data_IF_649270052824
#
_entry.id   IF_649270052824
#
_cell.length_a   1.000
_cell.length_b   1.000
_cell.length_c   1.000
_cell.angle_alpha   90.00
_cell.angle_beta   90.00
_cell.angle_gamma   90.00
#
_symmetry.space_group_name_H-M   'P 1'
#
loop_
_entity.id
_entity.type
_entity.pdbx_description
1 polymer ?
#
# COMPACT_ATOMS: atom_id res chain seq x y z
N UNK A 1 46.89 16.54 18.45
CA UNK A 1 46.21 15.36 17.93
C UNK A 1 45.46 14.47 18.48
N UNK A 2 44.51 14.71 18.57
CA UNK A 2 43.28 13.55 19.67
C UNK A 2 41.93 13.61 18.65
N UNK A 3 41.36 14.57 17.95
CA UNK A 3 40.48 15.00 17.10
C UNK A 3 40.21 14.37 15.74
N UNK A 4 41.58 14.26 15.05
CA UNK A 4 41.74 13.69 13.24
C UNK A 4 41.81 12.01 13.57
N UNK A 5 41.97 11.11 15.22
CA UNK A 5 41.66 9.97 14.99
C UNK A 5 40.27 9.72 14.90
N UNK A 6 39.37 10.37 15.91
CA UNK A 6 38.17 10.21 15.98
C UNK A 6 37.34 9.72 14.66
N UNK A 7 37.62 11.07 13.93
CA UNK A 7 36.73 11.10 12.53
C UNK A 7 37.44 10.07 11.71
N UNK A 8 38.36 9.71 11.60
CA UNK A 8 39.05 8.32 10.51
C UNK A 8 38.33 7.24 10.91
N UNK A 9 38.12 6.80 12.06
CA UNK A 9 37.28 5.41 12.81
C UNK A 9 36.06 5.44 12.41
N UNK A 10 35.33 6.81 12.51
CA UNK A 10 33.76 6.72 12.34
C UNK A 10 33.67 7.14 10.95
N UNK A 11 34.16 7.56 9.96
CA UNK A 11 34.19 7.20 8.54
C UNK A 11 34.51 6.00 8.16
N UNK A 12 35.71 5.40 8.72
CA UNK A 12 35.80 4.01 8.10
C UNK A 12 34.94 3.07 8.08
N UNK A 13 34.13 3.32 9.81
CA UNK A 13 32.96 2.43 10.32
C UNK A 13 31.90 2.63 9.76
N UNK A 14 31.89 3.62 8.91
CA UNK A 14 30.17 4.20 8.20
C UNK A 14 30.52 3.55 6.34
N UNK A 15 31.85 3.72 5.96
CA UNK A 15 32.23 2.98 4.94
C UNK A 15 32.18 1.34 4.61
N UNK A 16 32.46 0.75 5.66
CA UNK A 16 32.88 -0.71 6.30
C UNK A 16 31.37 -1.18 6.10
N UNK A 17 30.17 -0.42 6.75
CA UNK A 17 28.83 -0.43 6.77
C UNK A 17 28.11 -0.55 5.49
N UNK A 18 28.81 0.69 4.91
CA UNK A 18 28.09 0.50 3.25
C UNK A 18 28.60 -0.23 2.33
N UNK A 19 29.53 -0.78 2.52
CA UNK A 19 30.42 -1.46 1.74
C UNK A 19 29.33 -3.46 2.15
N UNK A 20 29.19 -3.64 3.35
CA UNK A 20 28.80 -4.70 3.48
C UNK A 20 27.36 -4.85 2.91
N UNK A 21 26.53 -3.78 2.90
CA UNK A 21 25.05 -4.10 2.16
C UNK A 21 24.91 -4.02 1.09
N UNK A 22 26.35 -3.40 -0.01
CA UNK A 22 25.89 -3.02 -1.21
C UNK A 22 26.83 -5.11 -1.95
N UNK A 23 27.34 -5.59 -0.90
CA UNK A 23 28.60 -7.00 -1.22
C UNK A 23 27.40 -8.30 -1.23
N UNK A 24 26.76 -8.55 -0.24
CA UNK A 24 25.76 -9.48 0.37
C UNK A 24 24.46 -8.97 1.14
N UNK A 25 23.71 -8.85 0.80
CA UNK A 25 22.00 -7.94 1.34
C UNK A 25 21.45 -9.27 2.35
N UNK A 26 22.08 -10.46 2.39
CA UNK A 26 21.23 -11.41 2.89
C UNK A 26 21.52 -11.91 4.11
N UNK A 27 22.67 -11.14 4.67
CA UNK A 27 23.14 -10.98 5.89
C UNK A 27 22.47 -9.94 7.14
N UNK A 28 21.48 -9.13 6.05
CA UNK A 28 21.38 -8.22 7.30
C UNK A 28 19.80 -8.22 7.86
N UNK A 29 19.12 -9.35 7.44
CA UNK A 29 17.78 -9.90 7.93
C UNK A 29 17.84 -10.08 9.50
N UNK A 30 18.91 -10.19 10.17
CA UNK A 30 19.09 -10.69 11.55
C UNK A 30 19.67 -9.14 12.43
N UNK A 31 19.96 -8.34 11.50
CA UNK A 31 20.22 -7.82 12.82
C UNK A 31 19.88 -6.32 12.70
N UNK A 32 18.92 -5.47 12.06
CA UNK A 32 18.25 -4.25 12.15
C UNK A 32 17.25 -4.41 12.79
N UNK A 33 16.47 -3.95 13.90
CA UNK A 33 15.14 -3.80 14.49
C UNK A 33 14.48 -2.74 13.68
N UNK A 34 12.78 -3.44 13.85
CA UNK A 34 11.74 -2.57 12.60
C UNK A 34 12.52 -1.33 12.56
N UNK A 35 12.53 -0.85 13.96
CA UNK A 35 12.73 0.75 14.06
C UNK A 35 13.30 1.66 12.93
N UNK A 36 14.62 0.82 12.55
CA UNK A 36 15.17 1.37 11.69
C UNK A 36 14.68 1.32 10.18
N UNK A 37 14.17 0.56 9.44
CA UNK A 37 13.38 0.42 8.27
C UNK A 37 12.06 1.59 9.03
N UNK A 38 11.76 1.78 10.01
CA UNK A 38 10.30 2.85 10.53
C UNK A 38 11.23 4.59 10.33
N UNK A 39 12.79 4.24 10.54
CA UNK A 39 13.04 5.65 10.78
C UNK A 39 13.65 6.05 9.44
N UNK A 40 13.83 5.13 8.50
CA UNK A 40 13.95 5.44 6.83
C UNK A 40 13.20 5.74 6.21
N UNK A 41 11.67 5.33 6.43
CA UNK A 41 10.56 5.77 6.17
C UNK A 41 10.08 7.37 6.67
N UNK A 42 10.02 7.02 8.07
CA UNK A 42 10.00 8.17 8.93
C UNK A 42 10.72 9.52 8.93
N UNK A 43 11.75 10.06 8.11
CA UNK A 43 12.30 10.93 8.46
C UNK A 43 11.44 11.50 6.63
N UNK A 44 10.37 12.16 7.41
CA UNK A 44 9.71 13.39 7.09
C UNK A 44 10.63 14.04 7.55
N UNK A 45 11.88 14.82 7.04
CA UNK A 45 11.95 15.83 6.96
C UNK A 45 11.56 16.54 5.26
N UNK A 46 10.79 17.44 5.28
CA UNK A 46 11.19 19.00 4.82
C UNK A 46 12.53 19.04 4.71
N UNK A 47 13.18 17.85 3.90
CA UNK A 47 14.43 17.86 3.05
C UNK A 47 14.75 19.10 2.52
N UNK A 48 15.35 19.69 2.50
CA UNK A 48 15.99 20.68 1.66
C UNK A 48 16.26 20.10 0.36
N UNK A 49 15.15 20.33 -0.63
CA UNK A 49 15.22 19.36 -1.81
C UNK A 49 16.09 20.34 -2.38
N UNK A 50 17.53 19.97 -3.09
CA UNK A 50 18.28 20.89 -3.93
C UNK A 50 17.39 21.33 -4.65
N UNK A 51 17.46 22.52 -4.85
CA UNK A 51 16.82 23.64 -5.82
C UNK A 51 16.65 23.30 -7.14
N UNK A 52 17.75 22.20 -7.22
CA UNK A 52 17.64 21.97 -9.09
C UNK A 52 17.43 20.33 -9.05
N UNK A 53 16.91 19.84 -8.13
CA UNK A 53 16.20 18.28 -7.85
C UNK A 53 15.09 18.18 -8.78
N UNK A 54 14.25 17.22 -10.02
CA UNK A 54 13.03 17.33 -10.21
C UNK A 54 12.47 15.56 -9.99
N UNK A 55 11.37 15.59 -10.32
CA UNK A 55 10.82 14.63 -9.50
C UNK A 55 11.71 13.53 -10.29
N UNK A 56 11.61 13.37 -11.22
CA UNK A 56 12.16 12.18 -11.88
C UNK A 56 13.44 11.70 -10.86
N UNK A 57 14.08 12.63 -10.09
CA UNK A 57 15.41 12.28 -9.59
C UNK A 57 14.83 11.46 -7.91
N UNK A 58 13.67 11.24 -7.54
CA UNK A 58 12.85 10.44 -7.04
C UNK A 58 12.08 9.18 -7.16
N UNK A 59 12.37 8.76 -8.09
CA UNK A 59 11.63 7.58 -8.74
C UNK A 59 12.59 6.80 -9.40
N UNK A 60 12.61 5.76 -8.52
CA UNK A 60 13.37 4.68 -8.81
C UNK A 60 12.71 3.43 -9.72
N UNK A 61 13.47 3.09 -10.58
CA UNK A 61 13.00 2.13 -11.54
C UNK A 61 13.92 0.84 -10.68
N UNK A 62 13.09 -0.24 -10.06
CA UNK A 62 13.78 -1.19 -9.54
C UNK A 62 13.11 -2.49 -10.08
N UNK A 63 14.64 -3.05 -9.56
CA UNK A 63 13.63 -5.05 -9.50
C UNK A 63 12.49 -5.77 -9.08
N UNK A 64 12.06 -4.83 -8.25
CA UNK A 64 10.39 -4.99 -7.52
C UNK A 64 9.42 -3.74 -8.16
N UNK A 65 9.60 -3.03 -9.28
CA UNK A 65 8.57 -2.08 -9.53
C UNK A 65 9.30 -0.63 -9.71
N UNK A 66 8.54 0.20 -9.54
CA UNK A 66 8.32 1.88 -9.63
C UNK A 66 8.59 2.34 -8.12
N UNK A 67 9.34 2.52 -7.63
CA UNK A 67 9.50 3.38 -5.83
C UNK A 67 9.75 4.74 -6.05
N UNK A 68 9.03 5.39 -5.20
CA UNK A 68 9.08 6.50 -4.15
C UNK A 68 9.89 6.71 -3.27
N UNK A 69 11.20 7.14 -3.99
CA UNK A 69 12.12 7.76 -2.74
C UNK A 69 12.14 8.98 -2.06
N UNK A 70 11.25 10.13 -2.32
CA UNK A 70 11.16 11.27 -2.28
C UNK A 70 9.00 11.72 -1.70
N UNK A 71 9.47 12.62 -1.82
CA UNK A 71 8.07 13.95 -2.30
C UNK A 71 7.17 13.71 -3.11
N UNK A 72 6.89 12.82 -3.94
CA UNK A 72 6.64 12.55 -5.41
C UNK A 72 5.23 11.61 -5.42
N UNK A 73 4.59 12.36 -6.14
CA UNK A 73 3.29 11.52 -6.56
C UNK A 73 3.54 10.98 -8.09
N UNK A 74 2.56 9.97 -8.34
CA UNK A 74 2.45 9.91 -9.86
C UNK A 74 0.86 10.43 -10.40
N UNK A 75 1.33 10.78 -11.59
CA UNK A 75 0.08 11.75 -12.58
C UNK A 75 0.05 10.36 -13.98
N UNK A 76 -0.30 10.73 -14.75
CA UNK A 76 -0.90 10.10 -15.96
C UNK A 76 0.26 9.49 -17.06
N UNK A 77 0.25 8.08 -17.00
CA UNK A 77 1.74 7.62 -17.26
C UNK A 77 3.12 6.88 -16.62
N UNK A 78 2.48 7.27 -15.44
CA UNK A 78 3.24 6.91 -14.07
C UNK A 78 4.01 8.28 -14.10
N UNK A 79 4.15 9.10 -14.36
CA UNK A 79 5.04 10.05 -14.71
C UNK A 79 5.31 11.23 -13.07
N UNK A 80 6.84 10.95 -12.48
CA UNK A 80 6.63 11.47 -11.03
C UNK A 80 6.13 13.29 -11.10
N UNK A 81 5.49 13.71 -9.94
CA UNK A 81 5.53 15.12 -9.73
C UNK A 81 5.43 15.71 -8.16
N UNK A 82 6.19 16.85 -8.30
CA UNK A 82 5.88 16.81 -6.51
C UNK A 82 4.56 16.82 -5.84
N UNK A 83 4.44 16.39 -4.86
CA UNK A 83 3.29 16.48 -4.04
C UNK A 83 3.09 17.65 -3.61
N UNK A 84 3.61 18.59 -3.42
CA UNK A 84 3.44 20.02 -2.89
C UNK A 84 2.95 21.13 -4.06
N UNK A 85 3.18 20.42 -5.34
CA UNK A 85 2.78 20.93 -6.61
C UNK A 85 1.06 20.51 -6.72
N UNK A 86 0.47 19.56 -6.32
CA UNK A 86 -0.61 19.15 -6.19
C UNK A 86 -1.52 19.20 -4.82
N UNK A 87 -0.75 18.83 -4.03
CA UNK A 87 -1.82 18.96 -2.69
C UNK A 87 -1.22 20.39 -1.73
N UNK A 88 -2.00 20.75 -0.99
CA UNK A 88 -1.32 21.65 0.13
C UNK A 88 -1.23 21.49 1.11
N UNK A 89 -0.46 21.18 2.22
CA UNK A 89 -0.74 20.84 3.40
C UNK A 89 -0.42 19.13 3.87
N UNK A 90 -0.31 18.22 3.05
CA UNK A 90 0.01 17.24 2.93
C UNK A 90 1.16 16.60 3.99
N UNK A 91 0.54 15.99 4.79
CA UNK A 91 1.19 14.64 6.00
C UNK A 91 1.12 13.19 5.78
N UNK A 92 2.13 12.45 6.40
CA UNK A 92 2.61 10.88 6.39
C UNK A 92 2.20 11.26 7.64
N UNK A 93 2.02 11.87 8.50
CA UNK A 93 1.74 11.55 9.83
C UNK A 93 0.24 10.85 10.60
N UNK A 94 -0.25 9.98 9.84
CA UNK A 94 -1.09 9.57 10.07
C UNK A 94 -1.91 7.88 11.00
N UNK A 95 -1.05 7.80 11.79
CA UNK A 95 -0.80 6.28 12.09
C UNK A 95 -1.42 6.51 13.58
N UNK A 96 -2.07 7.02 14.08
CA UNK A 96 -3.08 7.86 15.44
C UNK A 96 -5.03 8.41 14.61
N UNK A 97 -4.44 8.84 13.57
CA UNK A 97 -6.00 8.71 12.75
C UNK A 97 -6.86 8.52 13.75
N UNK A 98 -8.20 9.20 13.69
CA UNK A 98 -9.52 8.34 14.15
C UNK A 98 -10.10 8.77 13.24
N UNK A 99 -11.26 8.20 12.61
CA UNK A 99 -12.39 8.95 11.55
C UNK A 99 -13.75 9.30 12.55
N UNK A 100 -14.58 10.38 12.33
CA UNK A 100 -15.16 10.69 13.29
C UNK A 100 -16.50 9.75 13.19
N UNK A 101 -16.29 8.95 12.09
CA UNK A 101 -17.52 7.89 11.38
C UNK A 101 -17.13 7.32 10.19
N UNK A 102 -17.70 5.85 10.91
CA UNK A 102 -17.31 4.76 10.14
C UNK A 102 -19.06 3.98 9.46
N UNK A 103 -18.87 4.33 8.41
CA UNK A 103 -20.08 3.31 7.49
C UNK A 103 -19.38 2.27 7.10
N UNK A 104 -20.52 0.91 7.17
CA UNK A 104 -19.98 0.10 6.14
C UNK A 104 -20.46 -0.79 5.06
N UNK A 105 -19.58 -0.90 4.29
CA UNK A 105 -20.04 -0.68 2.54
C UNK A 105 -20.02 -2.29 2.11
N UNK A 106 -20.89 -2.77 1.49
CA UNK A 106 -20.76 -4.04 0.86
C UNK A 106 -20.57 -4.35 -0.48
N UNK A 107 -19.66 -5.15 -0.88
CA UNK A 107 -19.67 -5.57 -1.78
C UNK A 107 -20.81 -6.22 -2.88
N UNK A 108 -20.58 -5.59 -4.23
CA UNK A 108 -21.80 -5.48 -5.09
C UNK A 108 -21.29 -7.35 -5.49
N UNK A 109 -22.35 -8.18 -5.84
CA UNK A 109 -22.76 -9.36 -6.23
C UNK A 109 -22.41 -9.60 -7.57
N UNK A 110 -22.03 -8.35 -8.87
CA UNK A 110 -22.07 -8.59 -10.26
C UNK A 110 -20.44 -8.48 -10.61
N UNK A 111 -20.17 -9.28 -11.74
CA UNK A 111 -18.74 -9.11 -12.23
C UNK A 111 -18.48 -7.57 -12.85
N UNK A 112 -19.54 -6.91 -13.25
CA UNK A 112 -19.97 -5.56 -14.15
C UNK A 112 -20.21 -4.40 -13.09
N UNK A 113 -19.46 -3.64 -12.99
CA UNK A 113 -19.81 -1.88 -11.75
C UNK A 113 -20.50 -1.66 -12.76
N UNK A 114 -21.13 -0.18 -12.33
CA UNK A 114 -21.91 0.59 -13.04
C UNK A 114 -20.83 1.68 -14.10
N UNK A 115 -21.08 1.08 -15.22
CA UNK A 115 -20.34 2.01 -16.54
C UNK A 115 -20.37 3.61 -16.08
N UNK A 116 -19.66 4.16 -16.39
CA UNK A 116 -19.17 5.51 -16.19
C UNK A 116 -20.40 6.19 -17.16
N UNK A 117 -20.91 7.38 -16.67
CA UNK A 117 -21.49 8.51 -17.87
C UNK A 117 -20.38 8.99 -18.92
N UNK A 118 -21.53 9.24 -20.01
CA UNK A 118 -20.93 9.92 -21.23
C UNK A 118 -20.56 11.25 -20.80
N UNK A 119 -18.86 11.24 -21.27
CA UNK A 119 -18.98 12.50 -20.72
C UNK A 119 -17.72 12.83 -19.56
N UNK A 120 -17.99 12.08 -18.36
CA UNK A 120 -17.00 11.24 -17.67
C UNK A 120 -15.93 11.03 -18.26
N UNK A 121 -14.27 11.42 -17.51
CA UNK A 121 -12.94 10.82 -17.21
C UNK A 121 -12.82 10.21 -16.14
N UNK A 122 -12.23 9.14 -16.39
CA UNK A 122 -12.45 8.02 -15.98
C UNK A 122 -11.07 7.99 -15.23
N UNK A 123 -10.72 8.47 -14.23
CA UNK A 123 -9.39 8.44 -13.22
C UNK A 123 -9.47 7.20 -12.93
N UNK A 124 -8.18 6.54 -13.11
CA UNK A 124 -7.48 5.19 -12.55
C UNK A 124 -6.39 5.18 -11.86
N UNK A 125 -6.66 4.98 -10.53
CA UNK A 125 -5.40 4.81 -9.83
C UNK A 125 -5.22 3.82 -9.20
N UNK A 126 -3.77 3.11 -9.08
CA UNK A 126 -3.66 1.59 -8.68
C UNK A 126 -2.57 1.99 -7.37
N UNK A 127 -2.96 1.28 -6.55
CA UNK A 127 -2.26 1.54 -5.43
C UNK A 127 -1.24 0.42 -4.30
N UNK A 128 0.16 0.68 -4.87
CA UNK A 128 1.41 -0.20 -4.00
C UNK A 128 1.48 -0.03 -2.83
N UNK A 129 2.72 -0.64 -2.24
CA UNK A 129 2.66 0.01 -0.78
C UNK A 129 2.88 1.48 -0.09
N UNK A 130 2.33 1.80 0.84
CA UNK A 130 2.94 3.35 1.08
C UNK A 130 3.36 3.43 2.18
N UNK A 131 3.21 2.52 3.12
CA UNK A 131 4.09 2.08 4.87
C UNK A 131 3.11 3.76 5.65
N UNK A 132 1.85 3.73 4.65
CA UNK A 132 1.11 4.71 5.41
C UNK A 132 -0.33 4.05 6.48
N UNK A 133 0.20 2.75 7.41
CA UNK A 133 -0.91 2.13 8.07
C UNK A 133 -1.77 3.23 9.37
N UNK A 134 -3.02 3.27 9.24
CA UNK A 134 -3.80 3.83 10.28
C UNK A 134 -3.78 2.73 11.26
N UNK A 135 -4.47 3.74 12.46
CA UNK A 135 -4.97 3.09 13.63
C UNK A 135 -6.25 2.47 13.59
N UNK A 136 -6.71 2.10 12.59
CA UNK A 136 -8.20 0.91 12.04
C UNK A 136 -7.59 -0.39 11.72
N UNK A 137 -7.71 -1.30 11.81
CA UNK A 137 -7.67 -2.31 11.48
C UNK A 137 -9.26 -3.56 11.70
N UNK A 138 -8.63 -4.73 10.36
CA UNK A 138 -9.71 -5.68 10.09
C UNK A 138 -9.61 -7.27 9.93
N UNK A 139 -10.03 -7.96 10.32
CA UNK A 139 -9.44 -9.28 10.27
C UNK A 139 -10.50 -10.35 10.97
N UNK A 140 -10.22 -11.61 10.46
CA UNK A 140 -11.46 -12.99 10.29
C UNK A 140 -10.47 -13.60 11.30
N UNK A 141 -10.64 -14.98 11.29
CA UNK A 141 -10.06 -16.35 11.94
C UNK A 141 -9.15 -16.65 11.04
N UNK A 142 -8.82 -16.33 9.95
CA UNK A 142 -7.75 -17.21 9.27
C UNK A 142 -6.13 -16.22 9.55
N UNK A 143 -6.66 -14.72 10.06
CA UNK A 143 -6.04 -13.90 10.16
C UNK A 143 -5.40 -14.07 11.47
N UNK A 144 -6.43 -14.58 12.71
CA UNK A 144 -6.03 -15.03 13.82
C UNK A 144 -5.75 -16.36 13.93
N UNK A 145 -5.65 -17.18 13.34
CA UNK A 145 -4.87 -18.33 12.93
C UNK A 145 -3.25 -18.78 12.87
N UNK A 146 -3.21 -17.47 11.85
CA UNK A 146 -1.81 -17.15 11.39
C UNK A 146 -0.80 -16.50 12.53
N UNK A 147 -1.89 -15.73 12.97
CA UNK A 147 -1.07 -14.79 14.69
C UNK A 147 -0.95 -16.02 15.70
N UNK A 148 -1.67 -16.76 15.75
CA UNK A 148 -1.75 -17.31 17.11
C UNK A 148 -0.52 -18.37 16.90
N UNK A 149 -0.55 -19.31 15.55
CA UNK A 149 1.06 -19.96 14.95
C UNK A 149 1.84 -19.39 15.59
N UNK A 150 2.33 -17.67 14.74
CA UNK A 150 3.33 -17.13 15.00
C UNK A 150 3.54 -17.11 16.46
N UNK A 151 2.58 -16.20 17.20
CA UNK A 151 2.56 -16.60 18.85
C UNK A 151 3.08 -17.65 19.80
N UNK A 152 2.47 -18.77 19.17
CA UNK A 152 3.26 -20.27 19.88
C UNK A 152 4.91 -20.57 19.11
N UNK A 153 5.06 -20.49 18.17
CA UNK A 153 6.79 -20.31 17.60
C UNK A 153 7.49 -19.53 18.42
N UNK A 154 7.37 -18.40 18.81
CA UNK A 154 7.77 -17.51 19.25
C UNK A 154 8.32 -17.56 21.11
N UNK A 155 6.85 -18.16 21.25
CA UNK A 155 6.08 -18.45 22.94
C UNK A 155 7.55 -19.71 23.12
N UNK A 156 7.56 -20.96 22.30
CA UNK A 156 8.34 -21.99 22.15
C UNK A 156 9.82 -21.26 22.29
N UNK A 157 10.23 -20.58 21.40
CA UNK A 157 11.83 -20.19 21.69
C UNK A 157 12.07 -19.25 22.67
N UNK A 158 10.88 -18.41 23.03
CA UNK A 158 11.74 -17.03 23.75
C UNK A 158 11.11 -17.40 25.05
N UNK A 159 10.03 -18.11 25.50
CA UNK A 159 10.01 -18.71 27.10
C UNK A 159 8.27 -17.54 27.33
N UNK A 160 8.42 -18.18 28.71
CA UNK A 160 7.33 -16.90 29.46
C UNK A 160 7.37 -15.60 29.33
N UNK A 161 8.57 -15.01 29.01
CA UNK A 161 8.94 -13.84 29.39
C UNK A 161 8.68 -12.90 28.47
N UNK A 162 8.32 -13.68 26.93
CA UNK A 162 8.01 -13.11 26.19
C UNK A 162 6.82 -12.21 25.67
N UNK A 163 7.13 -10.64 25.11
CA UNK A 163 6.64 -9.88 24.97
C UNK A 163 5.81 -10.07 23.65
N UNK A 164 4.61 -9.96 23.25
CA UNK A 164 3.61 -10.23 22.33
C UNK A 164 2.82 -9.29 21.95
N UNK A 165 3.58 -8.13 21.15
CA UNK A 165 2.20 -6.83 20.27
C UNK A 165 1.84 -6.98 19.03
N UNK A 166 0.88 -7.79 18.64
CA UNK A 166 0.59 -7.77 17.54
C UNK A 166 -0.76 -7.14 17.25
N UNK A 167 -0.40 -6.48 16.04
CA UNK A 167 -1.99 -5.67 15.53
C UNK A 167 -2.63 -6.73 14.47
N UNK A 168 -3.69 -6.66 14.63
CA UNK A 168 -4.65 -6.96 13.24
C UNK A 168 -3.73 -5.93 12.10
N UNK A 169 -4.31 -6.70 10.74
CA UNK A 169 -3.90 -6.32 9.58
C UNK A 169 -4.43 -4.93 9.74
N UNK A 170 -3.73 -4.11 9.42
CA UNK A 170 -4.08 -2.80 9.60
C UNK A 170 -4.80 -2.21 7.92
N UNK A 171 -5.26 -1.02 7.81
CA UNK A 171 -6.04 -0.61 6.73
C UNK A 171 -4.82 0.66 6.53
N UNK A 172 -3.93 0.35 5.31
CA UNK A 172 -2.81 1.57 5.06
C UNK A 172 -3.55 2.64 3.81
N UNK A 173 -3.47 3.80 4.09
CA UNK A 173 -4.01 4.82 3.35
C UNK A 173 -3.37 5.32 2.08
N UNK A 174 -4.18 5.48 0.81
CA UNK A 174 -3.19 6.08 -0.16
C UNK A 174 -4.13 7.37 -0.62
N UNK A 175 -3.45 8.50 -0.90
CA UNK A 175 -3.86 9.57 -0.70
C UNK A 175 -4.10 9.90 -2.45
N UNK A 176 -5.29 10.35 -2.84
CA UNK A 176 -5.75 10.83 -4.54
C UNK A 176 -6.17 11.98 -4.42
N UNK A 177 -5.41 13.19 -5.40
CA UNK A 177 -5.69 14.45 -5.33
C UNK A 177 -6.04 14.23 -6.83
N UNK A 178 -7.25 14.97 -6.67
CA UNK A 178 -8.49 15.18 -8.13
C UNK A 178 -8.29 16.81 -8.44
N UNK A 179 -7.70 16.30 -9.55
CA UNK A 179 -7.58 18.05 -9.96
C UNK A 179 -8.19 18.30 -11.20
N UNK A 180 -8.88 17.02 -11.90
CA UNK A 180 -9.57 17.14 -12.75
C UNK A 180 -11.20 18.50 -12.48
N UNK A 181 -11.04 19.40 -12.84
CA UNK A 181 -12.36 20.08 -13.19
C UNK A 181 -13.36 20.24 -14.05
N UNK A 182 -12.59 20.55 -15.45
CA UNK A 182 -13.75 20.62 -17.13
C UNK A 182 -14.67 19.33 -16.44
N UNK A 183 -13.92 18.42 -16.64
CA UNK A 183 -15.47 16.86 -16.25
C UNK A 183 -15.82 16.37 -15.15
N UNK A 184 -16.77 15.74 -14.36
CA UNK A 184 -16.74 14.88 -13.48
C UNK A 184 -15.66 13.73 -13.52
N UNK A 185 -15.46 13.02 -12.89
CA UNK A 185 -14.50 12.20 -12.52
C UNK A 185 -14.83 10.31 -12.16
N UNK A 186 -15.37 10.08 -12.80
CA UNK A 186 -14.85 8.42 -12.83
C UNK A 186 -14.19 7.54 -11.78
N UNK A 187 -13.90 7.52 -10.71
CA UNK A 187 -12.70 7.17 -9.93
C UNK A 187 -12.59 5.63 -9.57
N UNK A 188 -11.71 4.61 -10.54
CA UNK A 188 -11.53 3.44 -10.75
C UNK A 188 -10.21 3.19 -9.58
N UNK A 189 -10.07 2.43 -8.55
CA UNK A 189 -9.52 2.20 -6.97
C UNK A 189 -8.80 1.16 -7.00
N UNK A 190 -7.64 0.88 -7.47
CA UNK A 190 -7.19 -0.77 -7.55
C UNK A 190 -6.13 -1.41 -6.72
N UNK A 191 -6.50 -1.69 -5.36
CA UNK A 191 -5.35 -2.39 -4.59
C UNK A 191 -5.06 -3.87 -5.25
N UNK A 192 -4.43 -3.93 -4.64
CA UNK A 192 -3.51 -6.07 -4.55
C UNK A 192 -4.24 -6.01 -3.51
N UNK A 193 -3.23 -6.82 -2.78
CA UNK A 193 -3.47 -7.42 -1.47
C UNK A 193 -3.41 -6.71 0.07
N UNK A 194 -4.09 -6.95 0.76
CA UNK A 194 -4.26 -6.02 2.26
C UNK A 194 -5.31 -5.23 2.47
N UNK A 195 -5.34 -4.70 3.47
CA UNK A 195 -6.69 -3.65 3.15
C UNK A 195 -6.18 -2.60 3.22
N UNK A 196 -7.12 -1.65 2.01
CA UNK A 196 -6.65 -0.02 2.02
C UNK A 196 -7.28 0.78 2.16
N UNK A 197 -6.90 2.16 2.51
CA UNK A 197 -7.87 3.15 3.03
C UNK A 197 -7.60 4.04 1.76
N UNK A 198 -9.01 4.89 0.73
CA UNK A 198 -8.60 5.72 -0.27
C UNK A 198 -8.64 7.14 0.12
N UNK A 199 -7.74 7.87 0.58
CA UNK A 199 -8.31 9.34 0.99
C UNK A 199 -8.25 10.01 0.09
N UNK A 200 -9.48 10.46 -0.33
CA UNK A 200 -9.68 11.94 -1.57
C UNK A 200 -9.16 13.54 -0.81
N UNK A 201 -8.55 13.67 -2.11
CA UNK A 201 -8.23 15.37 -1.83
C UNK A 201 -8.98 15.98 -3.03
N UNK A 202 -9.85 16.82 -2.32
CA UNK A 202 -10.49 17.50 -4.10
C UNK A 202 -10.24 19.33 -4.21
N UNK A 203 -9.42 19.37 -5.44
CA UNK A 203 -9.58 20.89 -6.14
C UNK A 203 -10.56 21.67 -6.07
N UNK A 204 -10.34 22.75 -5.54
CA UNK A 204 -12.04 23.70 -5.63
C UNK A 204 -12.14 23.24 -7.23
N UNK A 205 -13.85 22.81 -7.23
CA UNK A 205 -14.34 22.94 -8.75
C UNK A 205 -14.33 21.35 -8.93
N UNK A 206 -13.75 20.52 -8.64
CA UNK A 206 -13.59 19.14 -9.06
C UNK A 206 -14.15 18.38 -8.50
N UNK A 207 -15.14 17.38 -9.79
CA UNK A 207 -16.14 16.71 -9.23
C UNK A 207 -16.39 15.16 -9.59
N UNK A 208 -16.71 14.30 -8.23
CA UNK A 208 -16.44 13.14 -8.50
C UNK A 208 -18.19 12.40 -8.92
N UNK A 209 -18.23 11.93 -9.85
CA UNK A 209 -19.15 10.99 -10.46
C UNK A 209 -20.03 9.85 -9.44
N UNK A 210 -18.66 8.53 -9.42
CA UNK A 210 -18.88 7.58 -8.96
C UNK A 210 -17.55 7.41 -8.47
N UNK A 211 -17.28 6.31 -7.19
CA UNK A 211 -16.01 5.13 -7.31
C UNK A 211 -16.02 4.08 -7.21
N UNK A 212 -15.30 3.23 -7.84
CA UNK A 212 -15.15 2.03 -7.75
C UNK A 212 -13.60 1.47 -6.73
N UNK A 213 -13.89 0.42 -5.83
CA UNK A 213 -12.83 0.28 -4.96
C UNK A 213 -12.44 -1.47 -5.66
N UNK A 214 -11.22 -1.51 -6.38
CA UNK A 214 -11.12 -2.94 -7.05
C UNK A 214 -10.01 -3.37 -5.80
N UNK A 215 -9.98 -5.19 -5.80
CA UNK A 215 -9.27 -5.66 -5.14
C UNK A 215 -8.74 -5.22 -3.58
N UNK A 216 -7.90 -5.42 -2.60
CA UNK A 216 -7.72 -5.68 -1.63
C UNK A 216 -8.48 -6.77 -0.88
N UNK A 217 -7.84 -7.06 0.21
CA UNK A 217 -8.83 -7.78 1.19
C UNK A 217 -9.78 -7.46 1.55
N UNK A 218 -9.63 -5.79 2.59
CA UNK A 218 -10.50 -5.12 2.55
C UNK A 218 -10.29 -3.86 1.86
N UNK A 219 -11.32 -3.02 2.05
CA UNK A 219 -10.75 -1.82 0.98
C UNK A 219 -12.17 -0.72 1.27
N UNK A 220 -11.35 0.43 1.54
CA UNK A 220 -12.19 1.58 2.12
C UNK A 220 -12.09 3.21 1.18
N UNK A 221 -12.78 3.91 1.77
CA UNK A 221 -12.58 5.53 1.13
C UNK A 221 -12.88 6.91 2.16
N UNK A 222 -12.18 7.55 1.80
CA UNK A 222 -12.64 8.95 3.45
C UNK A 222 -12.64 10.15 2.54
N UNK A 223 -13.69 11.51 3.16
CA UNK A 223 -13.17 12.26 2.73
C UNK A 223 -14.44 12.39 1.07
N UNK A 224 -14.69 11.23 0.98
CA UNK A 224 -16.34 11.35 0.01
C UNK A 224 -17.71 12.03 0.59
N UNK A 225 -18.14 12.91 -0.27
CA UNK A 225 -19.43 13.12 -0.47
C UNK A 225 -20.26 11.90 0.03
N UNK A 226 -21.17 12.13 1.01
CA UNK A 226 -21.93 10.87 1.26
C UNK A 226 -22.80 10.70 0.39
N UNK A 227 -23.59 11.34 -0.63
CA UNK A 227 -24.57 11.68 -2.11
C UNK A 227 -23.41 10.56 -3.19
N UNK A 228 -22.28 10.50 -3.54
CA UNK A 228 -21.28 9.91 -4.10
C UNK A 228 -21.38 8.64 -4.45
N UNK A 229 -22.00 7.55 -5.20
CA UNK A 229 -22.11 6.07 -4.88
C UNK A 229 -20.58 5.72 -5.17
N UNK A 230 -20.49 4.59 -4.28
CA UNK A 230 -19.50 3.82 -4.07
C UNK A 230 -20.04 2.20 -4.33
N UNK A 231 -19.19 1.43 -5.53
CA UNK A 231 -19.31 0.23 -5.63
C UNK A 231 -17.81 -0.32 -5.23
N UNK A 232 -17.78 -1.55 -4.80
CA UNK A 232 -16.40 -2.93 -4.17
C UNK A 232 -16.70 -3.96 -4.91
N UNK A 233 -15.63 -4.09 -5.95
CA UNK A 233 -15.25 -5.53 -5.59
C UNK A 233 -13.72 -6.25 -5.16
N UNK A 234 -13.73 -7.13 -4.14
CA UNK A 234 -12.98 -7.34 -3.27
C UNK A 234 -11.95 -8.20 -4.31
N UNK A 235 -10.85 -8.98 -4.05
CA UNK A 235 -9.65 -9.88 -4.67
C UNK A 235 -10.46 -11.06 -4.73
N UNK A 236 -10.96 -11.46 -3.76
CA UNK A 236 -12.38 -12.78 -3.52
C UNK A 236 -13.53 -13.01 -4.54
N UNK A 237 -14.23 -11.25 -4.79
CA UNK A 237 -15.28 -11.16 -5.68
C UNK A 237 -14.79 -11.06 -7.16
N UNK A 238 -13.37 -10.28 -8.00
CA UNK A 238 -12.70 -10.72 -8.69
C UNK A 238 -12.01 -11.82 -9.43
N UNK A 239 -11.67 -12.55 -8.23
CA UNK A 239 -11.31 -13.92 -8.77
C UNK A 239 -12.33 -15.18 -9.04
N UNK A 240 -14.06 -14.48 -8.35
CA UNK A 240 -15.10 -16.02 -8.72
C UNK A 240 -15.35 -15.00 -10.06
N UNK A 241 -15.84 -14.14 -10.19
CA UNK A 241 -15.35 -13.19 -12.20
C UNK A 241 -14.82 -13.82 -12.66
N UNK A 242 -13.29 -14.51 -12.36
CA UNK A 242 -12.21 -14.81 -13.39
C UNK A 242 -11.59 -13.94 -13.72
N UNK A 243 -11.58 -12.79 -13.33
CA UNK A 243 -11.20 -11.40 -13.30
C UNK A 243 -9.37 -11.15 -12.67
N UNK A 244 -8.18 -10.99 -13.11
CA UNK A 244 -7.21 -11.09 -11.98
C UNK A 244 -6.64 -9.36 -12.62
N UNK A 245 -6.35 -8.31 -12.08
CA UNK A 245 -5.68 -7.47 -12.13
C UNK A 245 -4.51 -7.94 -12.31
N UNK A 246 -3.90 -7.03 -13.07
CA UNK A 246 -2.82 -7.27 -14.26
C UNK A 246 -1.97 -6.72 -15.21
N UNK A 247 -0.91 -6.06 -15.25
CA UNK A 247 -0.32 -4.77 -15.69
C UNK A 247 0.99 -5.49 -16.43
N UNK A 248 1.60 -4.90 -17.24
CA UNK A 248 2.42 -4.38 -17.82
C UNK A 248 4.12 -4.18 -16.90
N UNK A 249 5.02 -5.21 -16.57
CA UNK A 249 5.89 -4.94 -15.67
C UNK A 249 6.84 -3.75 -16.20
N UNK A 250 7.18 -2.55 -15.26
CA UNK A 250 8.26 -1.83 -15.95
C UNK A 250 9.44 -2.72 -16.46
N UNK A 251 10.63 -1.57 -17.08
CA UNK A 251 11.84 -2.00 -17.57
C UNK A 251 12.65 -2.34 -16.83
N UNK A 252 12.80 -2.31 -15.71
CA UNK A 252 13.60 -2.29 -14.69
C UNK A 252 13.05 -3.62 -13.88
N UNK A 253 12.34 -3.99 -13.78
CA UNK A 253 11.85 -5.35 -13.16
C UNK A 253 12.75 -6.53 -13.50
N UNK A 254 13.16 -7.11 -12.36
CA UNK A 254 13.73 -8.37 -12.32
C UNK A 254 13.59 -9.63 -13.42
N UNK A 255 12.21 -9.66 -13.76
CA UNK A 255 11.87 -10.69 -14.18
C UNK A 255 12.10 -10.09 -15.86
N UNK A 256 12.24 -9.09 -16.40
CA UNK A 256 12.68 -8.24 -17.95
C UNK A 256 13.64 -8.05 -17.81
N UNK A 257 14.52 -7.70 -16.92
CA UNK A 257 16.19 -8.01 -16.49
C UNK A 257 16.63 -9.22 -16.89
N UNK A 258 15.88 -10.10 -16.55
CA UNK A 258 16.48 -11.47 -16.85
C UNK A 258 16.04 -12.07 -18.51
N UNK A 259 14.63 -12.24 -18.75
CA UNK A 259 14.63 -12.22 -19.98
C UNK A 259 15.36 -11.59 -20.93
N UNK A 260 15.68 -10.20 -20.40
CA UNK A 260 16.92 -9.49 -21.54
C UNK A 260 17.97 -10.38 -21.66
N UNK A 261 18.84 -10.47 -20.65
CA UNK A 261 20.05 -11.23 -20.18
C UNK A 261 20.60 -10.38 -19.49
N UNK A 262 19.95 -8.81 -18.76
CA UNK A 262 20.88 -8.00 -18.49
C UNK A 262 21.33 -8.13 -16.76
N UNK A 263 20.29 -9.06 -15.96
CA UNK A 263 20.29 -9.37 -14.89
C UNK A 263 20.44 -11.26 -15.09
N UNK A 264 21.57 -11.74 -13.98
CA UNK A 264 21.30 -12.86 -14.14
C UNK A 264 21.19 -13.99 -12.26
N UNK A 265 20.36 -15.02 -12.43
CA UNK A 265 19.64 -15.37 -11.40
C UNK A 265 19.84 -17.24 -10.77
N UNK A 266 20.53 -17.17 -9.94
CA UNK A 266 20.48 -18.59 -9.96
C UNK A 266 19.56 -19.63 -9.57
N UNK A 267 18.22 -18.78 -9.24
CA UNK A 267 16.46 -19.78 -9.35
C UNK A 267 15.80 -19.44 -10.75
N UNK A 268 16.26 -18.88 -11.37
CA UNK A 268 15.23 -18.63 -12.41
C UNK A 268 15.84 -18.27 -13.84
N UNK A 269 15.69 -19.65 -15.01
CA UNK A 269 16.77 -19.27 -16.03
C UNK A 269 15.62 -18.48 -16.91
N UNK A 270 16.68 -17.81 -18.01
CA UNK A 270 16.15 -16.96 -19.21
C UNK A 270 14.93 -17.67 -19.59
N UNK A 271 14.95 -18.72 -20.32
CA UNK A 271 13.50 -18.75 -20.51
C UNK A 271 12.21 -19.13 -19.70
N UNK A 272 12.15 -19.18 -18.62
CA UNK A 272 11.68 -19.34 -17.64
C UNK A 272 11.10 -18.04 -17.82
N UNK A 273 11.81 -17.01 -17.42
CA UNK A 273 11.71 -15.61 -17.35
C UNK A 273 11.27 -15.41 -18.63
N UNK A 274 11.39 -15.62 -19.61
CA UNK A 274 10.88 -15.18 -20.86
C UNK A 274 9.29 -16.07 -21.00
N UNK A 275 9.05 -16.88 -20.52
CA UNK A 275 7.90 -17.46 -20.32
C UNK A 275 6.75 -17.30 -19.44
N UNK A 276 7.42 -16.39 -18.33
CA UNK A 276 6.63 -15.98 -17.22
C UNK A 276 6.29 -14.73 -17.71
N UNK A 277 6.99 -14.12 -18.11
CA UNK A 277 6.91 -12.96 -19.12
C UNK A 277 5.70 -12.77 -19.78
N UNK A 278 5.26 -13.43 -20.45
CA UNK A 278 4.83 -13.76 -21.70
C UNK A 278 3.41 -14.64 -21.65
N UNK A 279 3.38 -14.84 -19.91
CA UNK A 279 2.06 -15.58 -19.10
C UNK A 279 1.82 -13.95 -18.28
N UNK A 280 1.85 -12.64 -17.86
CA UNK A 280 1.68 -11.54 -17.72
C UNK A 280 1.26 -10.86 -18.53
N UNK A 281 1.92 -11.12 -19.20
CA UNK A 281 1.26 -9.97 -20.68
C UNK A 281 0.11 -10.72 -21.29
N UNK A 282 -0.71 -11.98 -21.42
CA UNK A 282 -1.35 -12.66 -21.44
C UNK A 282 -2.65 -11.98 -20.76
N UNK A 283 -2.23 -11.92 -19.30
CA UNK A 283 -2.90 -11.79 -18.28
C UNK A 283 -3.59 -10.18 -18.14
N UNK A 284 -2.19 -9.46 -18.29
CA UNK A 284 -2.43 -8.01 -18.98
C UNK A 284 -3.60 -7.52 -19.90
N UNK A 285 -3.26 -8.33 -20.81
CA UNK A 285 -4.13 -7.84 -22.00
C UNK A 285 -6.03 -8.55 -21.95
N UNK A 286 -5.72 -9.82 -20.92
CA UNK A 286 -6.87 -10.29 -20.58
C UNK A 286 -8.13 -9.06 -19.98
N UNK A 287 -7.05 -8.72 -18.76
CA UNK A 287 -7.52 -7.18 -17.76
C UNK A 287 -8.06 -6.07 -18.80
N UNK A 288 -7.01 -5.44 -19.52
CA UNK A 288 -7.51 -4.41 -20.83
C UNK A 288 -8.77 -4.68 -21.46
N UNK A 289 -9.12 -6.04 -21.97
CA UNK A 289 -10.17 -6.15 -22.40
C UNK A 289 -11.48 -6.05 -21.56
N UNK A 290 -11.63 -6.74 -20.29
CA UNK A 290 -12.53 -6.54 -19.26
C UNK A 290 -12.50 -5.28 -18.83
N UNK A 291 -11.56 -4.27 -18.49
CA UNK A 291 -11.31 -2.75 -17.75
C UNK A 291 -11.78 -1.85 -19.05
N UNK A 292 -11.46 -2.20 -20.17
CA UNK A 292 -12.46 -1.59 -21.62
C UNK A 292 -13.81 -1.64 -21.75
N UNK A 293 -14.13 -3.03 -21.39
CA UNK A 293 -15.52 -3.21 -21.47
C UNK A 293 -16.42 -2.51 -20.39
N UNK A 294 -15.73 -2.76 -19.26
CA UNK A 294 -16.33 -1.94 -17.80
C UNK A 294 -16.28 -0.62 -17.74
N UNK A 295 -15.10 -0.01 -18.27
CA UNK A 295 -14.93 1.69 -17.76
C UNK A 295 -14.24 2.59 -19.66
N UNK A 296 -14.58 1.63 -21.11
CA UNK A 296 -14.57 2.84 -22.07
C UNK A 296 -12.34 2.67 -22.08
N UNK A 297 -11.49 2.86 -21.43
CA UNK A 297 -10.52 2.94 -21.10
C UNK A 297 -9.80 2.05 -20.77
N UNK A 298 -8.33 1.34 -21.39
CA UNK A 298 -7.64 -0.24 -21.32
C UNK A 298 -6.56 0.45 -20.03
N UNK A 299 -7.02 -0.06 -19.24
CA UNK A 299 -5.82 -0.55 -17.43
C UNK A 299 -4.75 -0.18 -18.16
N UNK A 300 -3.82 -0.95 -18.74
CA UNK A 300 -2.23 -0.23 -19.21
C UNK A 300 -2.36 1.07 -19.50
N UNK A 301 -3.19 1.59 -19.96
CA UNK A 301 -3.01 3.07 -20.55
C UNK A 301 -3.21 4.15 -19.35
N UNK A 302 -4.52 3.55 -18.75
CA UNK A 302 -4.91 4.46 -17.64
C UNK A 302 -4.40 4.63 -16.20
N UNK A 303 -3.40 3.32 -16.54
CA UNK A 303 -3.45 3.13 -14.69
C UNK A 303 -2.61 4.18 -14.11
N UNK A 304 -2.42 4.63 -13.03
CA UNK A 304 -1.81 5.64 -12.07
C UNK A 304 -1.32 5.52 -10.94
N UNK A 305 -0.46 5.20 -10.75
CA UNK A 305 0.75 4.73 -9.31
C UNK A 305 1.63 4.29 -9.32
N UNK A 306 2.42 4.32 -8.04
CA UNK A 306 3.68 3.24 -8.06
C UNK A 306 3.65 2.15 -7.07
N UNK A 307 4.51 1.07 -7.05
CA UNK A 307 4.49 -0.08 -6.34
C UNK A 307 4.83 0.05 -5.20
N UNK A 308 6.02 1.39 -5.09
CA UNK A 308 5.99 2.22 -3.55
C UNK A 308 6.20 3.34 -4.20
N UNK A 309 5.04 4.01 -3.42
CA UNK A 309 4.37 5.12 -3.22
C UNK A 309 2.69 5.65 -2.24
N UNK A 310 2.75 7.25 -1.99
CA UNK A 310 1.65 7.74 -1.18
C UNK A 310 0.41 8.19 -1.64
N UNK A 311 0.71 8.76 -3.04
CA UNK A 311 -0.18 9.74 -3.93
C UNK A 311 -0.22 9.36 -5.15
N UNK A 312 -1.66 9.06 -5.98
CA UNK A 312 -1.44 9.85 -6.96
C UNK A 312 -2.75 10.60 -7.47
N UNK A 313 -2.64 11.43 -8.78
CA UNK A 313 -3.05 12.55 -9.08
C UNK A 313 -4.03 11.89 -10.49
N UNK A 314 -5.26 12.61 -10.25
CA UNK A 314 -6.27 12.46 -11.04
C UNK A 314 -6.88 13.90 -11.96
N UNK A 315 -6.00 14.29 -12.56
CA UNK A 315 -6.35 15.62 -13.90
C UNK A 315 -4.80 15.72 -14.19
N UNK A 316 -4.90 17.41 -14.63
CA UNK A 316 -3.62 17.58 -14.85
C UNK A 316 -3.16 17.77 -13.49
N UNK A 317 -1.74 18.30 -13.63
CA UNK A 317 -1.12 18.92 -12.25
C UNK A 317 -1.33 20.77 -12.41
N UNK A 318 -1.86 21.09 -11.53
CA UNK A 318 -1.74 22.25 -11.07
C UNK A 318 -1.14 23.18 -11.74
N UNK A 319 -1.29 24.49 -12.83
CA UNK A 319 -0.31 25.25 -13.18
C UNK A 319 -1.14 26.99 -13.44
N UNK A 320 -0.34 27.40 -12.71
CA UNK A 320 -1.13 29.05 -12.75
C UNK A 320 -2.34 29.10 -11.89
N UNK A 321 -3.52 29.31 -12.45
CA UNK A 321 -4.69 29.37 -12.26
C UNK A 321 -5.17 27.89 -11.87
N UNK A 322 -5.03 26.82 -11.91
CA UNK A 322 -6.13 25.66 -11.83
C UNK A 322 -5.49 25.70 -10.17
N UNK A 323 -6.68 25.34 -8.69
CA UNK A 323 -6.15 25.29 -8.08
C UNK A 323 -5.66 23.85 -7.38
N UNK A 324 -4.63 23.92 -6.30
CA UNK A 324 -4.30 22.73 -5.67
C UNK A 324 -5.23 21.84 -5.14
N UNK A 325 -4.93 21.09 -4.97
CA UNK A 325 -6.15 19.98 -4.00
C UNK A 325 -5.45 20.43 -2.16
N UNK A 326 -6.51 20.63 -1.31
CA UNK A 326 -6.27 20.84 0.27
C UNK A 326 -6.18 19.61 0.99
N UNK A 327 -5.01 19.53 1.48
CA UNK A 327 -5.24 18.41 2.25
C UNK A 327 -6.31 17.77 3.00
N UNK A 328 -6.87 16.83 2.79
CA UNK A 328 -8.06 16.44 4.00
C UNK A 328 -7.79 15.49 4.49
N UNK A 329 -7.41 15.79 5.96
CA UNK A 329 -7.04 14.34 7.13
C UNK A 329 -7.93 13.42 6.99
N UNK A 330 -7.62 12.17 7.47
CA UNK A 330 -8.66 11.07 7.71
C UNK A 330 -8.88 11.52 9.11
N UNK A 331 -8.05 12.17 10.60
CA UNK A 331 -8.63 12.33 11.61
C UNK A 331 -9.75 13.36 11.28
N UNK A 332 -10.87 12.79 12.06
CA UNK A 332 -12.32 13.18 12.10
C UNK A 332 -13.18 13.41 10.78
N UNK A 333 -12.07 12.43 9.77
CA UNK A 333 -13.07 12.17 8.39
C UNK A 333 -14.72 11.19 8.73
N UNK A 334 -15.35 11.32 7.59
CA UNK A 334 -16.22 10.15 7.24
C UNK A 334 -15.74 8.90 6.41
N UNK A 335 -16.12 8.06 6.95
CA UNK A 335 -15.17 7.09 6.13
C UNK A 335 -16.35 5.95 5.81
N UNK A 336 -16.28 5.08 4.90
CA UNK A 336 -16.92 4.55 4.12
C UNK A 336 -15.82 3.14 3.85
N UNK A 337 -15.78 2.01 4.32
CA UNK A 337 -15.05 0.81 4.57
C UNK A 337 -15.91 -0.67 4.42
N UNK A 338 -15.41 -1.81 3.56
CA UNK A 338 -15.77 -3.14 3.49
C UNK A 338 -15.17 -3.29 5.27
N UNK A 339 -16.19 -4.17 5.20
CA UNK A 339 -15.18 -4.71 7.34
C UNK A 339 -15.04 -6.53 6.73
N UNK A 340 -14.17 -7.17 8.05
CA UNK A 340 -14.45 -8.29 7.42
C UNK A 340 -15.09 -8.71 9.44
N UNK A 341 -14.67 -10.18 9.53
CA UNK A 341 -15.97 -10.67 11.48
C UNK A 341 -15.30 -9.75 12.60
N UNK A 342 -13.99 -8.92 12.27
CA UNK A 342 -13.61 -7.98 13.87
C UNK A 342 -12.78 -6.71 12.88
N UNK A 343 -13.31 -5.70 13.36
CA UNK A 343 -13.06 -4.46 13.27
C UNK A 343 -12.44 -3.37 14.59
N UNK A 344 -11.12 -3.02 14.37
CA UNK A 344 -10.73 -2.00 15.42
C UNK A 344 -10.20 -0.99 15.29
N UNK A 345 -10.44 0.22 16.43
CA UNK A 345 -9.51 1.77 16.04
C UNK A 345 -8.66 0.98 17.55
N UNK A 346 -6.97 1.34 17.23
CA UNK A 346 -6.23 1.22 18.12
C UNK A 346 -6.66 2.01 18.91
N UNK A 347 -6.18 1.50 20.37
CA UNK A 347 -6.71 2.43 21.35
C UNK A 347 -8.29 3.15 22.17
N UNK A 348 -8.96 2.05 21.23
CA UNK A 348 -10.45 2.49 21.38
C UNK A 348 -11.24 1.30 21.99
N UNK A 349 -10.14 0.18 21.85
CA UNK A 349 -11.36 -1.54 22.14
C UNK A 349 -10.44 -1.95 23.37
N UNK A 350 -11.22 -2.82 24.29
CA UNK A 350 -11.48 -2.66 25.64
C UNK A 350 -10.61 -3.60 25.95
N UNK A 351 -10.06 -3.57 27.07
CA UNK A 351 -8.61 -4.56 27.41
C UNK A 351 -9.06 -5.85 27.56
N UNK A 352 -8.54 -6.14 26.95
CA UNK A 352 -8.24 -7.61 26.73
C UNK A 352 -9.19 -8.47 25.49
N UNK A 353 -9.80 -7.23 24.58
CA UNK A 353 -10.96 -7.49 23.30
C UNK A 353 -9.95 -7.62 21.90
N UNK A 354 -8.76 -6.44 22.19
CA UNK A 354 -7.91 -6.60 21.09
C UNK A 354 -7.34 -7.63 20.40
N UNK A 355 -6.61 -7.26 19.08
CA UNK A 355 -5.99 -8.67 18.46
C UNK A 355 -5.24 -9.98 19.03
N UNK A 356 -4.13 -8.85 19.61
CA UNK A 356 -3.63 -9.76 20.65
C UNK A 356 -3.56 -10.20 21.84
N UNK A 357 -4.85 -10.39 22.44
CA UNK A 357 -5.48 -10.29 23.46
C UNK A 357 -6.06 -11.51 22.73
N UNK A 358 -7.08 -11.57 21.99
CA UNK A 358 -7.72 -12.87 21.10
C UNK A 358 -6.55 -13.81 20.95
N UNK A 359 -5.35 -13.74 20.38
CA UNK A 359 -4.38 -14.24 19.93
C UNK A 359 -4.09 -15.35 20.96
N UNK A 360 -3.44 -14.73 22.23
CA UNK A 360 -3.36 -15.00 23.54
C UNK A 360 -4.07 -15.95 23.84
N UNK A 361 -5.79 -15.60 24.03
CA UNK A 361 -7.34 -16.06 24.23
C UNK A 361 -7.19 -17.68 23.62
N UNK A 362 -7.05 -17.40 22.49
CA UNK A 362 -6.99 -18.80 21.89
C UNK A 362 -5.68 -19.54 21.70
N UNK A 363 -4.25 -19.21 21.94
CA UNK A 363 -3.42 -20.14 22.36
C UNK A 363 -3.32 -20.48 24.01
N UNK A 364 -4.26 -20.04 24.90
CA UNK A 364 -3.79 -20.30 26.01
C UNK A 364 -4.71 -21.65 26.18
N UNK A 365 -6.03 -21.46 25.55
CA UNK A 365 -7.01 -22.40 25.02
C UNK A 365 -6.95 -24.04 24.59
N UNK A 366 -6.22 -23.78 23.43
CA UNK A 366 -5.03 -24.49 23.07
C UNK A 366 -4.43 -25.40 24.16
N UNK A 367 -3.44 -24.45 24.64
CA UNK A 367 -2.35 -25.06 25.69
C UNK A 367 -3.52 -25.78 26.89
N UNK A 368 -4.94 -25.86 26.89
CA UNK A 368 -5.94 -26.57 28.15
C UNK A 368 -5.54 -25.38 29.17
N UNK A 369 -5.73 -24.00 29.03
CA UNK A 369 -5.19 -23.36 29.94
C UNK A 369 -4.03 -22.94 31.00
N UNK A 370 -3.01 -23.22 30.37
CA UNK A 370 -1.88 -22.79 30.74
C UNK A 370 -0.83 -22.93 29.83
N UNK A 371 -0.21 -21.55 29.28
CA UNK A 371 0.68 -21.23 27.91
C UNK A 371 1.54 -22.34 28.20
N UNK A 372 2.27 -22.87 29.55
CA UNK A 372 3.52 -23.51 29.70
C UNK A 372 3.62 -24.43 29.49
N UNK A 373 2.34 -25.43 29.09
CA UNK A 373 2.40 -26.68 28.59
C UNK A 373 2.27 -26.61 26.76
N UNK A 374 2.99 -25.40 26.22
CA UNK A 374 3.08 -25.22 24.73
C UNK A 374 4.70 -25.28 24.54
N UNK A 375 5.40 -24.88 26.29
CA UNK A 375 6.75 -25.48 25.64
C UNK A 375 7.13 -27.01 25.44
N UNK A 376 6.18 -27.90 25.92
CA UNK A 376 6.49 -29.27 25.89
C UNK A 376 6.05 -30.36 24.53
N UNK A 377 6.64 -29.59 23.65
CA UNK A 377 6.65 -30.71 22.57
C UNK A 377 5.25 -31.31 21.53
N UNK A 378 4.61 -30.55 21.47
CA UNK A 378 3.37 -31.10 20.05
C UNK A 378 3.25 -30.40 19.27
N UNK A 379 3.87 -31.24 18.53
CA UNK A 379 3.59 -30.79 16.47
C UNK A 379 2.19 -30.23 15.93
N UNK A 380 2.02 -29.19 15.70
CA UNK A 380 0.61 -28.92 15.33
C UNK A 380 0.16 -29.15 13.88
#
# INVERSE_FOLDING_TARGET
MRGAIGLVVVGATVLAAGALVVLRPQMVEGFLPPVAISALTGLGASGLRDADATPADFLIDSPEGLLATGEIAAENGNRPVFIDAVVTGYTTRISADIPAEITTIRPILGCMPTPPQPGTVVGHASAGTSGLALALSTYNDSHLAAAVQTFVDRYRRLGPDMTYDAGGPPYEAYDIAVTETEAPVYLVLETGAGNRMWNLHLAPGARIERVILLGGDQAGIANLDPVIPVEVILNEGLASCGIQPAHDLNPGHRLVQIAQGSLRDPALSRPDAEAELAALRDAANAYDVWFRDSFGVMAGESRIGFDVGTLSVIGPVPTGAVPKAAYDPIAGARIRSTQDQFFEIKGQVAAGQDFSARVRSIATEFALGNLATLSQGVDF
#
